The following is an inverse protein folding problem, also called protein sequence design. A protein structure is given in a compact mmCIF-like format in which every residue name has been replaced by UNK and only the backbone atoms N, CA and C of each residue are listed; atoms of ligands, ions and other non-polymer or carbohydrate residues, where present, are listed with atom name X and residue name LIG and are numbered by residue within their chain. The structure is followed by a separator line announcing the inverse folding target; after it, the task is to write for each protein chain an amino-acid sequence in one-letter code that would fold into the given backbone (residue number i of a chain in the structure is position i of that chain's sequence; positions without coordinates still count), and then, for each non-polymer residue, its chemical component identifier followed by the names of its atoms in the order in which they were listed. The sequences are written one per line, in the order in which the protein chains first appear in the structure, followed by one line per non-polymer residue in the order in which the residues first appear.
data_IF_135668854423
#
_entry.id   IF_135668854423
#
_cell.length_a   1.000
_cell.length_b   1.000
_cell.length_c   1.000
_cell.angle_alpha   90.00
_cell.angle_beta   90.00
_cell.angle_gamma   90.00
#
_symmetry.space_group_name_H-M   'P 1'
#
loop_
_entity.id
_entity.type
_entity.pdbx_description
1 polymer ?
#
# COMPACT_ATOMS: atom_id res chain seq x y z
N UNK A 1 -3.14 35.61 26.67
CA UNK A 1 -4.16 34.86 27.02
C UNK A 1 -5.81 35.18 26.42
N UNK A 2 -5.78 34.56 25.19
CA UNK A 2 -7.24 34.57 24.57
C UNK A 2 -8.23 34.18 25.41
N UNK A 3 -9.13 34.74 25.58
CA UNK A 3 -10.16 34.98 26.59
C UNK A 3 -11.35 34.12 25.88
N UNK A 4 -11.92 33.38 26.44
CA UNK A 4 -12.76 32.66 25.59
C UNK A 4 -14.39 33.57 25.02
N UNK A 5 -13.92 34.65 25.22
CA UNK A 5 -15.57 35.53 24.97
C UNK A 5 -15.37 35.60 23.09
N UNK A 6 -14.62 35.49 22.12
CA UNK A 6 -14.34 35.39 20.95
C UNK A 6 -15.24 34.14 19.64
N UNK A 7 -15.29 32.85 20.83
CA UNK A 7 -15.52 31.65 19.83
C UNK A 7 -17.52 32.14 20.12
N UNK A 8 -17.89 33.05 19.47
CA UNK A 8 -19.51 33.03 19.35
C UNK A 8 -19.62 32.13 18.31
N UNK A 9 -20.86 30.35 18.83
CA UNK A 9 -21.39 30.55 17.67
C UNK A 9 -21.08 29.15 17.28
N UNK A 10 -20.31 28.43 18.20
CA UNK A 10 -20.26 26.42 18.04
C UNK A 10 -20.83 26.37 18.95
N UNK A 11 -21.79 25.09 19.11
CA UNK A 11 -22.57 24.49 20.36
C UNK A 11 -21.76 23.07 20.19
N UNK A 12 -21.04 23.20 21.54
CA UNK A 12 -19.93 22.10 22.02
C UNK A 12 -21.05 20.70 22.41
N UNK A 13 -21.04 19.93 21.65
CA UNK A 13 -21.67 19.06 22.70
C UNK A 13 -21.69 18.54 23.66
N UNK A 14 -22.76 18.49 25.05
CA UNK A 14 -22.57 17.71 26.13
C UNK A 14 -23.29 16.76 26.36
N UNK A 15 -21.92 16.08 26.75
CA UNK A 15 -22.01 14.13 26.17
C UNK A 15 -22.17 13.82 28.06
N UNK A 16 -22.78 12.27 28.23
CA UNK A 16 -22.68 12.11 29.95
C UNK A 16 -21.15 11.22 29.75
N UNK A 17 -20.93 10.55 28.69
CA UNK A 17 -19.91 9.41 28.05
C UNK A 17 -19.15 10.18 26.74
N UNK A 18 -17.79 9.51 26.82
CA UNK A 18 -17.08 9.92 25.48
C UNK A 18 -17.50 9.36 24.82
N UNK A 19 -17.34 9.99 23.32
CA UNK A 19 -18.05 9.35 21.92
C UNK A 19 -16.81 7.60 21.88
N UNK A 20 -17.53 6.73 21.04
CA UNK A 20 -16.60 5.37 21.11
C UNK A 20 -15.65 5.65 19.94
N UNK A 21 -16.47 6.77 18.83
CA UNK A 21 -15.28 6.68 17.84
C UNK A 21 -15.66 8.03 17.53
N UNK A 22 -15.41 8.98 17.93
CA UNK A 22 -14.88 10.29 18.02
C UNK A 22 -14.49 11.32 16.58
N UNK A 23 -14.98 11.74 15.50
CA UNK A 23 -14.04 12.11 14.65
C UNK A 23 -13.45 13.34 15.11
N UNK A 24 -12.10 13.20 14.21
CA UNK A 24 -10.63 13.68 14.44
C UNK A 24 -11.21 15.13 14.10
N UNK A 25 -10.41 15.68 15.35
CA UNK A 25 -10.62 17.28 15.77
C UNK A 25 -11.76 17.55 16.66
N UNK A 26 -13.04 16.80 16.51
CA UNK A 26 -14.39 16.95 17.51
C UNK A 26 -13.77 17.01 18.80
N UNK A 27 -14.79 18.32 19.16
CA UNK A 27 -15.06 18.86 20.97
C UNK A 27 -16.11 18.53 21.36
N UNK A 28 -16.00 18.33 22.34
CA UNK A 28 -17.42 17.87 23.65
C UNK A 28 -17.14 18.24 24.92
N UNK A 29 -17.71 18.46 25.43
CA UNK A 29 -17.64 18.65 26.82
C UNK A 29 -18.57 16.96 27.55
N UNK A 30 -17.50 16.03 28.52
CA UNK A 30 -18.04 15.06 28.96
C UNK A 30 -18.53 15.70 30.60
N UNK A 31 -19.67 15.67 30.52
CA UNK A 31 -20.91 16.19 31.76
C UNK A 31 -20.76 15.33 33.13
N UNK A 32 -19.73 14.10 32.86
CA UNK A 32 -19.89 13.41 33.70
C UNK A 32 -18.71 13.64 34.58
N UNK A 33 -17.58 14.28 33.91
CA UNK A 33 -15.60 13.84 34.61
C UNK A 33 -16.24 16.08 34.37
N UNK A 34 -16.95 16.24 34.07
CA UNK A 34 -16.91 17.93 34.15
C UNK A 34 -15.53 18.45 33.19
N UNK A 35 -15.23 17.99 32.20
CA UNK A 35 -14.07 18.41 31.35
C UNK A 35 -14.86 18.75 30.07
N UNK A 36 -13.80 19.56 29.21
CA UNK A 36 -14.11 19.81 27.74
C UNK A 36 -12.63 18.85 27.54
N UNK A 37 -13.26 17.94 26.05
CA UNK A 37 -12.31 16.95 25.68
C UNK A 37 -12.18 17.21 24.08
N UNK A 38 -10.79 17.19 23.30
CA UNK A 38 -10.99 17.02 22.26
C UNK A 38 -10.14 15.62 21.71
N UNK A 39 -10.71 15.19 20.51
CA UNK A 39 -10.35 13.53 19.77
C UNK A 39 -9.00 14.14 19.36
N UNK A 40 -7.98 13.99 19.56
CA UNK A 40 -7.05 14.31 18.87
C UNK A 40 -6.67 13.76 17.36
N UNK A 41 -5.70 14.67 16.67
CA UNK A 41 -5.88 14.19 15.35
C UNK A 41 -4.66 12.95 15.28
N UNK A 42 -5.40 11.82 15.10
CA UNK A 42 -4.33 10.83 14.19
C UNK A 42 -3.93 10.59 13.15
N UNK A 43 -2.74 11.02 14.00
CA UNK A 43 -1.03 10.90 12.75
C UNK A 43 -1.09 9.11 12.64
N UNK A 44 -1.10 8.59 11.35
CA UNK A 44 -0.74 7.38 11.34
C UNK A 44 0.94 7.62 11.34
N UNK A 45 1.42 6.34 12.40
CA UNK A 45 2.49 6.05 12.66
C UNK A 45 3.11 4.74 12.35
N UNK A 46 4.58 4.58 12.02
CA UNK A 46 5.09 3.07 11.75
C UNK A 46 5.32 2.56 12.94
N UNK A 47 5.26 1.54 13.13
CA UNK A 47 5.50 0.36 13.92
C UNK A 47 6.34 -0.53 13.60
N UNK A 48 6.78 -1.78 14.65
CA UNK A 48 7.41 -2.56 14.53
C UNK A 48 6.23 -3.87 13.49
N UNK A 49 5.95 -4.59 13.29
CA UNK A 49 5.03 -5.43 12.62
C UNK A 49 5.19 -6.83 12.95
N UNK A 50 6.63 -7.06 13.74
CA UNK A 50 7.31 -8.22 14.40
C UNK A 50 8.15 -8.82 13.31
N UNK A 51 8.53 -9.62 13.41
CA UNK A 51 9.68 -10.48 12.39
C UNK A 51 9.10 -11.43 11.56
N UNK A 52 9.44 -11.23 10.19
CA UNK A 52 9.27 -11.93 8.62
C UNK A 52 10.25 -12.88 8.78
N UNK A 53 9.64 -14.53 9.15
CA UNK A 53 10.79 -15.52 9.14
C UNK A 53 11.43 -15.77 8.22
N UNK A 54 10.97 -15.44 7.14
CA UNK A 54 12.39 -15.09 5.90
C UNK A 54 12.88 -14.21 5.13
N UNK A 55 13.65 -13.63 4.75
CA UNK A 55 14.52 -12.49 3.92
C UNK A 55 14.49 -12.50 2.64
N UNK A 56 13.73 -11.54 2.06
CA UNK A 56 13.92 -11.29 0.91
C UNK A 56 13.65 -10.23 0.04
N UNK A 57 13.68 -9.19 -0.87
CA UNK A 57 13.64 -8.17 -1.60
C UNK A 57 12.37 -8.52 -3.28
N UNK A 58 11.93 -7.66 -3.14
CA UNK A 58 11.12 -7.73 -4.36
C UNK A 58 9.77 -8.84 -4.45
N UNK A 59 10.03 -8.96 -3.19
CA UNK A 59 8.83 -9.87 -2.80
C UNK A 59 7.20 -9.20 -2.94
N UNK A 60 6.05 -10.18 -3.08
CA UNK A 60 4.73 -9.62 -3.28
C UNK A 60 3.91 -9.83 -1.85
N UNK A 61 2.89 -8.94 -1.84
CA UNK A 61 2.41 -9.10 -0.44
C UNK A 61 1.35 -7.99 -0.89
N UNK A 62 -0.06 -8.45 0.03
CA UNK A 62 -1.50 -7.97 0.00
C UNK A 62 -1.69 -8.33 1.09
N UNK A 63 -3.56 -7.40 1.87
CA UNK A 63 -4.40 -7.40 3.05
C UNK A 63 -3.86 -6.33 3.19
N UNK A 64 -4.23 -6.22 4.11
CA UNK A 64 -4.47 -5.43 5.40
C UNK A 64 -3.25 -4.92 6.90
N UNK A 65 -2.95 -4.34 7.59
CA UNK A 65 -2.49 -4.29 8.79
C UNK A 65 -2.02 -5.21 9.74
N UNK A 66 -3.37 -5.70 9.81
CA UNK A 66 -3.85 -6.40 10.60
C UNK A 66 -4.14 -8.32 10.24
N UNK A 67 -4.55 -8.32 8.88
CA UNK A 67 -4.69 -9.86 8.01
C UNK A 67 -4.35 -9.61 6.63
N UNK A 68 -2.75 -9.89 6.66
CA UNK A 68 -1.67 -9.81 4.86
C UNK A 68 -1.40 -11.31 4.74
N UNK A 69 -0.88 -11.22 3.26
CA UNK A 69 -0.12 -12.46 3.09
C UNK A 69 1.15 -11.60 2.31
N UNK A 70 2.62 -12.12 2.23
CA UNK A 70 3.94 -12.03 1.87
C UNK A 70 4.07 -13.35 1.29
N UNK A 71 4.48 -13.27 0.07
CA UNK A 71 5.00 -14.49 -0.91
C UNK A 71 5.96 -14.47 -2.10
N UNK A 72 6.25 -15.14 -2.05
CA UNK A 72 8.13 -14.69 -3.41
C UNK A 72 8.80 -13.83 -3.16
N UNK A 73 9.92 -13.41 -3.96
CA UNK A 73 10.88 -12.53 -3.66
C UNK A 73 12.31 -13.54 -4.35
N UNK A 74 13.01 -12.21 -4.35
CA UNK A 74 14.45 -12.87 -4.44
C UNK A 74 15.28 -12.67 -2.66
N UNK A 75 16.04 -14.17 -2.58
CA UNK A 75 16.33 -14.34 -1.40
C UNK A 75 17.67 -15.48 -2.36
N UNK A 76 18.42 -14.73 -3.42
CA UNK A 76 18.94 -15.62 -4.23
C UNK A 76 19.04 -17.11 -3.93
N UNK A 77 18.31 -17.82 -5.25
CA UNK A 77 17.60 -17.83 -5.78
C UNK A 77 16.49 -17.55 -5.65
N UNK A 78 14.80 -16.76 -6.23
CA UNK A 78 13.91 -16.56 -6.32
C UNK A 78 13.47 -17.76 -5.16
N UNK A 79 12.50 -17.65 -4.31
CA UNK A 79 11.70 -18.59 -3.47
C UNK A 79 10.32 -18.08 -4.00
N UNK A 80 9.54 -19.58 -3.39
CA UNK A 80 7.82 -19.79 -3.45
C UNK A 80 7.25 -19.20 -2.17
N UNK A 81 7.97 -19.07 -0.72
CA UNK A 81 7.29 -18.97 0.33
C UNK A 81 6.46 -17.89 0.67
N UNK A 82 5.79 -18.58 1.46
CA UNK A 82 4.26 -17.50 1.39
C UNK A 82 3.88 -17.97 2.92
N UNK A 83 3.71 -16.59 3.93
CA UNK A 83 3.25 -16.59 4.67
C UNK A 83 2.51 -15.41 5.11
N UNK A 84 1.56 -15.98 6.09
CA UNK A 84 0.05 -15.26 6.60
C UNK A 84 0.83 -13.87 7.66
N UNK A 85 0.21 -12.49 7.62
CA UNK A 85 0.03 -12.14 9.02
C UNK A 85 -1.17 -11.57 9.52
N UNK A 86 -1.34 -11.24 10.98
CA UNK A 86 -2.28 -11.76 11.71
C UNK A 86 -2.07 -10.25 12.65
N UNK A 87 -1.61 -9.46 11.99
CA UNK A 87 -1.20 -7.92 12.84
C UNK A 87 -0.14 -8.34 13.76
N UNK A 88 0.45 -9.47 14.47
CA UNK A 88 1.48 -9.27 15.21
C UNK A 88 2.28 -10.03 14.96
N UNK A 89 2.29 -11.53 14.46
CA UNK A 89 3.37 -12.34 13.86
C UNK A 89 3.20 -12.89 12.54
N UNK A 90 4.04 -13.68 11.93
CA UNK A 90 4.01 -14.22 10.56
C UNK A 90 3.86 -15.69 11.07
N UNK A 91 2.90 -16.30 10.05
CA UNK A 91 2.57 -17.89 10.32
C UNK A 91 2.58 -18.59 8.56
N UNK A 92 3.58 -19.89 8.59
CA UNK A 92 3.59 -20.34 6.86
C UNK A 92 2.35 -20.86 6.60
N UNK A 93 2.08 -20.47 5.60
CA UNK A 93 1.07 -20.88 4.61
C UNK A 93 1.01 -21.73 3.13
N UNK A 94 0.82 -22.15 2.39
CA UNK A 94 0.70 -22.73 1.00
C UNK A 94 1.54 -21.94 0.65
N UNK A 95 2.88 -22.90 -0.59
CA UNK A 95 3.87 -22.32 -1.25
C UNK A 95 2.99 -21.57 -2.05
N UNK A 96 3.86 -20.11 -2.80
CA UNK A 96 3.00 -19.88 -3.86
C UNK A 96 3.37 -20.97 -5.13
N UNK A 97 2.16 -20.85 -6.12
CA UNK A 97 2.54 -22.36 -7.51
C UNK A 97 4.23 -22.14 -7.86
N UNK A 98 5.13 -20.97 -8.10
CA UNK A 98 6.13 -20.82 -8.79
C UNK A 98 7.04 -19.88 -7.82
N UNK A 99 8.22 -20.12 -8.03
CA UNK A 99 9.39 -19.14 -6.96
C UNK A 99 10.02 -18.69 -7.91
N UNK A 100 9.80 -16.62 -8.03
CA UNK A 100 9.65 -15.37 -8.57
C UNK A 100 9.61 -14.22 -7.88
N UNK A 101 10.38 -13.25 -8.02
CA UNK A 101 10.12 -12.18 -7.98
C UNK A 101 9.46 -11.03 -8.56
N UNK A 102 9.68 -9.64 -7.77
CA UNK A 102 8.70 -8.46 -8.70
C UNK A 102 7.14 -8.81 -9.41
N UNK A 103 6.40 -9.69 -8.33
CA UNK A 103 4.83 -9.68 -8.91
C UNK A 103 4.23 -8.51 -8.14
N UNK A 104 3.31 -8.34 -8.59
CA UNK A 104 2.56 -7.51 -7.22
C UNK A 104 1.26 -7.76 -6.54
N UNK A 105 0.49 -7.83 -5.90
CA UNK A 105 -0.67 -8.33 -5.45
C UNK A 105 -1.67 -7.71 -4.52
N UNK A 106 -2.91 -7.87 -4.87
CA UNK A 106 -4.49 -6.85 -4.34
C UNK A 106 -5.20 -7.74 -3.57
N UNK A 107 -5.90 -7.09 -3.23
CA UNK A 107 -7.00 -8.20 -2.08
C UNK A 107 -7.01 -8.17 -0.47
N UNK A 108 -8.48 -8.50 -0.31
CA UNK A 108 -7.48 -9.13 0.97
C UNK A 108 -6.88 -10.39 1.47
N UNK A 109 -6.85 -10.93 2.57
CA UNK A 109 -5.83 -11.92 2.83
C UNK A 109 -6.61 -13.28 2.00
N UNK A 110 -8.23 -13.22 2.44
CA UNK A 110 -8.81 -14.11 2.13
C UNK A 110 -9.34 -14.80 0.53
N UNK A 111 -8.66 -13.49 0.09
CA UNK A 111 -9.23 -13.34 -1.58
C UNK A 111 -7.86 -12.37 -2.14
N UNK A 112 -6.58 -13.26 -2.01
CA UNK A 112 -5.82 -12.19 -2.74
C UNK A 112 -5.62 -12.59 -4.19
N UNK A 113 -5.19 -11.29 -5.10
CA UNK A 113 -4.68 -11.96 -6.56
C UNK A 113 -3.34 -11.37 -6.58
N UNK A 114 -2.23 -11.96 -7.06
CA UNK A 114 -1.32 -11.72 -7.90
C UNK A 114 -0.90 -12.29 -9.21
N UNK A 115 -0.23 -11.27 -9.34
CA UNK A 115 0.19 -11.13 -11.07
C UNK A 115 1.40 -10.68 -11.60
N UNK A 116 1.86 -11.06 -12.80
CA UNK A 116 3.48 -11.05 -13.38
C UNK A 116 4.41 -11.88 -12.41
N UNK A 117 5.58 -10.93 -12.81
CA UNK A 117 6.50 -11.56 -11.92
C UNK A 117 7.36 -11.64 -12.90
N UNK A 118 9.06 -12.51 -12.44
CA UNK A 118 10.17 -12.65 -12.61
C UNK A 118 11.12 -14.10 -12.40
N UNK A 119 11.01 -14.71 -13.16
CA UNK A 119 12.02 -16.25 -13.07
C UNK A 119 12.77 -16.78 -13.90
N UNK A 120 13.85 -15.92 -14.18
CA UNK A 120 14.61 -16.33 -15.48
C UNK A 120 14.30 -15.78 -16.64
N UNK A 121 12.74 -15.37 -16.64
CA UNK A 121 12.32 -14.72 -17.86
C UNK A 121 11.09 -14.02 -17.01
N UNK A 122 10.42 -13.12 -17.99
CA UNK A 122 8.76 -12.45 -17.64
C UNK A 122 7.67 -13.15 -17.80
N UNK A 123 7.11 -13.17 -16.68
CA UNK A 123 5.71 -13.60 -16.21
C UNK A 123 4.63 -13.52 -16.49
N UNK A 124 3.98 -14.17 -16.88
CA UNK A 124 2.32 -13.63 -17.50
C UNK A 124 1.79 -14.69 -16.43
N UNK A 125 2.02 -14.95 -15.52
CA UNK A 125 1.78 -16.26 -14.58
C UNK A 125 0.49 -15.68 -13.74
N UNK A 126 -0.69 -15.54 -13.28
CA UNK A 126 -1.84 -15.15 -12.70
C UNK A 126 -2.15 -15.92 -11.32
N UNK A 127 -2.41 -15.61 -9.94
CA UNK A 127 -2.98 -16.57 -9.16
C UNK A 127 -3.60 -16.08 -7.97
N UNK A 128 -4.89 -16.98 -7.84
CA UNK A 128 -5.41 -16.13 -6.43
C UNK A 128 -5.09 -17.10 -5.70
N UNK A 129 -5.32 -16.25 -4.21
CA UNK A 129 -5.19 -16.79 -2.66
C UNK A 129 -6.56 -17.21 -2.09
N UNK A 130 -7.04 -18.05 -1.66
CA UNK A 130 -8.34 -18.21 -0.67
C UNK A 130 -8.68 -18.14 0.90
N UNK A 131 -7.23 -17.67 1.10
CA UNK A 131 -7.19 -17.77 2.66
C UNK A 131 -5.96 -18.80 3.14
N UNK A 132 -6.03 -19.84 2.09
CA UNK A 132 -5.75 -21.43 2.32
C UNK A 132 -4.48 -22.11 1.78
N UNK A 133 -4.92 -21.78 0.26
CA UNK A 133 -4.32 -22.51 -1.12
C UNK A 133 -4.45 -21.59 -2.05
N UNK A 134 -3.43 -21.69 -3.51
CA UNK A 134 -3.27 -21.17 -4.42
C UNK A 134 -4.24 -21.63 -5.82
N UNK A 135 -4.54 -21.03 -6.35
CA UNK A 135 -5.33 -21.77 -7.55
C UNK A 135 -4.49 -20.47 -8.75
N UNK A 136 -4.32 -21.45 -9.66
CA UNK A 136 -3.40 -20.51 -11.18
C UNK A 136 -4.50 -20.04 -12.00
N UNK A 137 -4.85 -19.29 -12.36
CA UNK A 137 -5.73 -18.47 -13.24
C UNK A 137 -5.10 -18.55 -14.56
N UNK A 138 -6.51 -17.94 -15.56
CA UNK A 138 -5.72 -17.77 -16.87
C UNK A 138 -4.61 -16.74 -16.90
N UNK A 139 -3.53 -16.84 -18.29
CA UNK A 139 -2.54 -15.85 -17.88
C UNK A 139 -2.80 -14.45 -18.30
N UNK A 140 -1.89 -14.01 -17.80
CA UNK A 140 -1.82 -12.12 -18.33
C UNK A 140 -1.60 -12.31 -20.05
N UNK A 141 -2.14 -11.18 -20.51
CA UNK A 141 -2.05 -11.02 -21.85
C UNK A 141 -0.44 -10.72 -22.29
N UNK A 142 0.12 -10.26 -21.63
CA UNK A 142 1.59 -9.73 -21.47
C UNK A 142 2.40 -9.99 -19.90
N UNK A 143 3.50 -10.57 -20.67
CA UNK A 143 4.46 -11.00 -19.61
C UNK A 143 5.01 -9.84 -19.14
N UNK A 144 5.25 -9.41 -17.34
CA UNK A 144 5.83 -8.17 -17.23
C UNK A 144 6.42 -8.62 -15.56
N UNK A 145 7.09 -7.76 -15.26
CA UNK A 145 7.60 -7.74 -13.87
C UNK A 145 7.58 -6.11 -13.36
N UNK A 146 7.92 -6.32 -11.88
CA UNK A 146 7.98 -4.51 -11.24
C UNK A 146 6.59 -3.90 -11.70
N UNK A 147 5.21 -4.25 -12.41
CA UNK A 147 3.91 -4.07 -12.09
C UNK A 147 3.49 -3.20 -10.98
N UNK A 148 2.61 -2.46 -11.27
CA UNK A 148 1.65 -2.05 -10.15
C UNK A 148 0.33 -2.85 -10.18
N UNK A 149 -0.63 -3.93 -9.31
CA UNK A 149 -1.44 -4.45 -9.49
C UNK A 149 -2.74 -3.64 -8.59
N UNK A 150 -4.08 -3.12 -8.89
CA UNK A 150 -5.28 -2.72 -8.24
C UNK A 150 -6.30 -3.55 -8.91
N UNK A 151 -7.51 -3.56 -7.85
CA UNK A 151 -8.30 -3.78 -7.81
C UNK A 151 -8.81 -4.50 -6.47
N UNK A 152 -8.47 -3.97 -5.30
CA UNK A 152 -8.68 -4.36 -3.95
C UNK A 152 -9.96 -5.05 -3.36
N UNK A 153 -10.50 -5.09 -2.86
CA UNK A 153 -11.53 -5.96 -2.18
C UNK A 153 -12.30 -7.06 -3.12
N UNK A 154 -11.78 -6.82 -4.67
CA UNK A 154 -12.75 -7.80 -5.87
C UNK A 154 -11.94 -7.97 -6.70
N UNK A 155 -10.29 -7.96 -6.34
CA UNK A 155 -9.39 -8.38 -6.90
C UNK A 155 -9.01 -9.51 -7.86
N UNK A 156 -9.78 -10.43 -7.59
CA UNK A 156 -9.79 -11.93 -8.25
C UNK A 156 -11.15 -11.60 -8.65
N UNK A 157 -11.63 -11.07 -9.16
CA UNK A 157 -12.99 -10.65 -9.76
C UNK A 157 -12.97 -9.31 -10.69
N UNK A 158 -11.64 -8.75 -11.13
CA UNK A 158 -11.54 -7.26 -11.42
C UNK A 158 -9.99 -6.93 -11.10
N UNK A 159 -9.27 -6.71 -11.58
CA UNK A 159 -8.26 -6.03 -11.53
C UNK A 159 -7.62 -5.51 -12.59
N UNK A 160 -6.49 -4.50 -12.37
CA UNK A 160 -5.59 -4.15 -13.17
C UNK A 160 -4.08 -3.98 -13.15
N UNK A 161 -3.66 -4.46 -14.22
CA UNK A 161 -2.41 -4.55 -13.97
C UNK A 161 -1.48 -3.06 -14.80
N UNK A 162 -0.59 -2.41 -14.30
CA UNK A 162 -0.97 -1.28 -14.29
C UNK A 162 1.48 -1.12 -14.62
N UNK A 163 1.46 -0.65 -16.17
CA UNK A 163 3.02 -0.66 -16.46
C UNK A 163 3.88 -1.85 -16.31
N UNK A 164 5.24 -1.55 -15.65
CA UNK A 164 5.81 -2.84 -15.26
C UNK A 164 6.64 -3.25 -16.88
N UNK A 165 8.16 -3.81 -16.35
CA UNK A 165 8.84 -4.27 -17.69
C UNK A 165 8.48 -5.85 -17.98
N UNK A 166 8.87 -5.73 -20.06
CA UNK A 166 8.72 -7.26 -20.13
C UNK A 166 9.64 -7.25 -21.23
N UNK A 167 9.53 -8.54 -22.12
CA UNK A 167 10.42 -8.87 -23.07
C UNK A 167 10.69 -8.01 -24.56
N UNK A 168 9.34 -7.52 -24.51
CA UNK A 168 9.62 -6.99 -25.67
C UNK A 168 9.98 -5.08 -25.66
N UNK A 169 10.12 -4.49 -24.29
CA UNK A 169 10.37 -3.58 -24.00
C UNK A 169 10.68 -3.27 -22.46
N UNK A 170 11.83 -2.45 -22.60
CA UNK A 170 12.40 -2.62 -20.99
C UNK A 170 11.24 -2.09 -19.94
N UNK A 171 10.18 -1.05 -20.15
CA UNK A 171 9.46 -0.64 -19.31
C UNK A 171 7.95 -0.43 -20.50
N UNK A 172 6.40 -0.57 -19.96
CA UNK A 172 5.33 -0.37 -21.12
C UNK A 172 4.62 0.84 -20.62
N UNK A 173 3.59 1.36 -21.41
CA UNK A 173 2.17 2.23 -20.76
C UNK A 173 1.63 1.24 -20.76
N UNK A 174 1.51 -0.15 -21.45
CA UNK A 174 -0.11 -0.87 -21.25
C UNK A 174 -0.05 -1.21 -20.02
N UNK A 175 -1.62 -1.14 -19.92
CA UNK A 175 -2.29 -2.01 -19.28
C UNK A 175 -2.90 -3.43 -19.71
N UNK A 176 -3.58 -3.73 -18.66
CA UNK A 176 -4.17 -5.36 -18.69
C UNK A 176 -4.81 -5.13 -17.46
N UNK A 177 -6.89 -5.55 -18.22
CA UNK A 177 -7.62 -5.64 -17.15
C UNK A 177 -8.28 -6.90 -17.64
N UNK A 178 -8.42 -7.69 -16.02
CA UNK A 178 -9.07 -8.63 -15.65
C UNK A 178 -10.26 -8.86 -15.24
N UNK A 179 -11.10 -9.77 -15.80
CA UNK A 179 -12.81 -9.55 -15.24
C UNK A 179 -12.75 -10.91 -14.73
N UNK A 180 -11.81 -11.79 -13.77
CA UNK A 180 -12.00 -12.96 -13.30
C UNK A 180 -11.77 -13.90 -13.92
N UNK A 181 -12.01 -13.59 -15.27
CA UNK A 181 -11.98 -14.86 -15.93
C UNK A 181 -10.71 -14.43 -17.70
N UNK A 182 -10.41 -13.96 -17.56
CA UNK A 182 -9.48 -13.24 -18.71
C UNK A 182 -8.75 -12.19 -18.27
N UNK A 183 -8.04 -11.94 -19.31
CA UNK A 183 -7.00 -10.17 -19.56
C UNK A 183 -6.68 -10.22 -20.53
N UNK A 184 -7.30 -8.54 -20.50
CA UNK A 184 -7.75 -8.20 -21.88
C UNK A 184 -6.73 -6.98 -21.84
N UNK A 185 -6.10 -6.06 -22.85
CA UNK A 185 -5.34 -4.98 -22.95
C UNK A 185 -6.58 -3.85 -22.63
N UNK A 186 -5.98 -2.70 -21.56
CA UNK A 186 -6.60 -1.77 -20.86
C UNK A 186 -6.35 -0.58 -21.30
N UNK A 187 -6.75 0.83 -20.79
CA UNK A 187 -6.05 2.00 -20.97
C UNK A 187 -4.48 2.44 -20.90
N UNK A 188 -3.87 2.56 -22.09
CA UNK A 188 -2.46 2.78 -21.97
C UNK A 188 -2.27 3.67 -20.76
N UNK A 189 -1.18 4.13 -19.94
CA UNK A 189 -0.91 5.10 -18.94
C UNK A 189 -0.06 6.13 -19.45
N UNK A 190 -0.11 7.57 -19.75
CA UNK A 190 0.21 8.13 -20.01
C UNK A 190 2.44 8.49 -20.22
N UNK A 191 2.84 8.07 -19.22
CA UNK A 191 4.25 7.86 -19.20
C UNK A 191 4.00 6.49 -18.57
N UNK A 192 5.00 5.75 -19.29
CA UNK A 192 5.29 4.09 -18.41
C UNK A 192 6.75 4.24 -17.68
N UNK A 193 6.25 3.15 -16.66
CA UNK A 193 6.97 3.21 -15.03
C UNK A 193 7.28 1.47 -15.05
N UNK A 194 8.39 1.74 -14.45
CA UNK A 194 8.87 -0.12 -13.60
C UNK A 194 8.69 0.34 -12.45
N UNK A 195 8.22 -0.37 -11.44
CA UNK A 195 8.63 -0.57 -10.12
C UNK A 195 7.14 0.74 -9.71
N UNK A 196 6.40 0.30 -10.08
CA UNK A 196 5.20 1.64 -9.88
C UNK A 196 4.20 0.90 -8.36
N UNK A 197 4.29 1.79 -7.83
CA UNK A 197 3.05 1.47 -6.47
C UNK A 197 1.34 1.41 -7.64
N UNK A 198 0.74 1.04 -7.09
CA UNK A 198 -0.68 1.05 -7.54
C UNK A 198 -1.75 0.72 -6.43
N UNK A 199 -2.88 1.05 -6.77
CA UNK A 199 -3.48 0.95 -5.74
C UNK A 199 -5.16 1.23 -6.24
N UNK A 200 -6.35 0.94 -5.15
CA UNK A 200 -8.11 1.59 -5.17
C UNK A 200 -8.81 0.31 -6.76
N UNK A 201 -9.68 0.68 -6.98
CA UNK A 201 -10.45 -0.67 -7.68
C UNK A 201 -10.47 -0.18 -9.48
N UNK A 202 -11.13 -0.92 -10.17
CA UNK A 202 -10.50 -1.05 -11.70
C UNK A 202 -11.64 0.36 -12.02
N UNK A 203 -12.64 0.68 -11.27
CA UNK A 203 -13.36 2.23 -11.35
C UNK A 203 -12.54 3.46 -10.96
N UNK A 204 -11.55 3.72 -10.19
CA UNK A 204 -11.10 4.46 -9.33
C UNK A 204 -9.95 3.95 -8.86
N UNK A 205 -8.55 3.99 -10.00
CA UNK A 205 -7.33 4.10 -9.24
C UNK A 205 -6.00 5.12 -9.28
N UNK A 206 -5.37 4.68 -8.55
CA UNK A 206 -3.69 5.45 -8.55
C UNK A 206 -2.50 4.81 -8.94
N UNK A 207 -1.85 5.19 -9.38
CA UNK A 207 -0.93 4.62 -9.44
C UNK A 207 0.67 5.80 -9.54
N UNK A 208 1.86 5.37 -8.56
CA UNK A 208 2.37 6.16 -7.89
C UNK A 208 4.32 6.00 -7.95
N UNK A 209 4.90 6.68 -8.29
CA UNK A 209 6.84 6.37 -8.14
C UNK A 209 6.78 5.69 -9.99
N UNK A 210 7.73 5.19 -9.92
CA UNK A 210 8.47 4.34 -10.42
C UNK A 210 9.81 5.24 -11.31
N UNK A 211 10.41 4.56 -12.17
CA UNK A 211 11.66 4.60 -13.09
C UNK A 211 11.32 5.17 -14.10
N UNK A 212 12.51 5.71 -15.00
CA UNK A 212 12.79 6.56 -15.95
C UNK A 212 12.30 7.91 -16.04
N UNK A 213 12.85 8.50 -15.69
CA UNK A 213 13.75 8.24 -14.39
C UNK A 213 12.76 8.49 -13.14
N UNK A 214 13.55 8.00 -12.29
CA UNK A 214 13.12 8.23 -10.54
C UNK A 214 12.20 9.28 -9.91
N UNK A 215 10.71 9.03 -10.21
CA UNK A 215 9.36 9.71 -10.36
C UNK A 215 9.09 10.43 -9.01
N UNK A 216 8.87 11.01 -9.22
CA UNK A 216 8.03 12.13 -8.59
C UNK A 216 5.88 12.02 -8.57
N UNK A 217 6.00 11.29 -9.95
CA UNK A 217 4.85 11.47 -10.35
C UNK A 217 3.55 10.33 -9.88
N UNK A 218 2.60 11.21 -9.73
CA UNK A 218 1.39 9.85 -9.48
C UNK A 218 0.25 9.92 -11.01
N UNK A 219 -0.54 8.80 -11.16
CA UNK A 219 -1.28 8.86 -12.32
C UNK A 219 -2.85 8.39 -11.88
N UNK A 220 -3.73 9.12 -12.38
CA UNK A 220 -5.06 8.77 -11.77
C UNK A 220 -5.96 7.81 -13.17
N UNK A 221 -6.76 7.38 -12.67
CA UNK A 221 -7.86 6.56 -13.49
C UNK A 221 -8.96 6.79 -12.98
N UNK A 222 -9.81 6.87 -14.37
CA UNK A 222 -11.56 6.99 -13.89
C UNK A 222 -11.89 6.47 -14.04
N UNK A 223 -11.85 5.04 -14.27
CA UNK A 223 -12.62 3.78 -15.13
C UNK A 223 -12.23 3.66 -16.90
N UNK A 224 -12.05 4.52 -17.18
CA UNK A 224 -11.98 4.45 -18.54
C UNK A 224 -10.45 4.82 -18.92
N UNK A 225 -9.47 5.91 -18.44
CA UNK A 225 -8.56 6.17 -19.01
C UNK A 225 -7.69 6.66 -17.63
N UNK A 226 -6.18 6.75 -18.05
CA UNK A 226 -5.17 7.41 -17.26
C UNK A 226 -5.11 9.05 -17.49
N UNK A 227 -4.52 9.91 -16.26
CA UNK A 227 -4.72 10.88 -16.45
C UNK A 227 -3.42 11.41 -15.30
N UNK A 228 -2.50 12.57 -15.74
CA UNK A 228 -1.77 13.12 -14.84
C UNK A 228 -2.28 13.06 -13.51
N UNK A 229 -1.59 12.44 -12.25
CA UNK A 229 -1.96 13.38 -10.79
C UNK A 229 -1.38 14.42 -10.22
N UNK A 230 -1.57 14.95 -8.87
CA UNK A 230 -0.25 15.81 -8.33
C UNK A 230 0.75 15.00 -8.07
N UNK A 231 2.05 15.45 -8.24
CA UNK A 231 3.08 15.41 -8.07
C UNK A 231 3.47 15.12 -6.45
N UNK A 232 4.30 14.13 -6.36
CA UNK A 232 4.32 13.77 -4.75
C UNK A 232 6.02 14.38 -4.42
N UNK A 233 5.93 15.01 -3.28
CA UNK A 233 7.53 15.48 -2.88
C UNK A 233 8.75 15.05 -2.89
N UNK A 234 8.49 13.87 -2.59
CA UNK A 234 9.73 13.16 -2.88
C UNK A 234 9.87 11.87 -4.21
N UNK A 235 10.84 11.64 -4.73
CA UNK A 235 10.45 10.22 -5.68
C UNK A 235 10.83 9.43 -5.02
N UNK A 236 9.88 8.33 -5.79
CA UNK A 236 10.15 6.90 -5.33
C UNK A 236 9.93 5.78 -6.22
N UNK A 237 10.63 4.86 -5.89
CA UNK A 237 10.75 3.77 -7.33
C UNK A 237 10.85 2.13 -6.52
N UNK A 238 10.46 1.75 -6.86
CA UNK A 238 10.05 0.38 -6.28
C UNK A 238 9.42 0.09 -4.52
N UNK A 239 8.74 1.15 -4.56
CA UNK A 239 8.57 1.40 -3.44
C UNK A 239 6.36 0.19 -2.78
N UNK A 240 6.38 0.76 -1.90
CA UNK A 240 5.49 0.19 -0.90
C UNK A 240 4.01 1.26 -1.70
N UNK A 241 3.18 1.09 -1.48
CA UNK A 241 1.99 1.66 -1.56
C UNK A 241 0.76 1.46 -1.83
N UNK A 242 -0.24 2.02 -1.60
CA UNK A 242 -1.85 1.71 -2.45
C UNK A 242 -2.81 2.76 -1.90
N UNK A 243 -4.15 2.64 -1.41
CA UNK A 243 -4.97 3.37 -1.39
C UNK A 243 -6.36 3.27 -2.39
N UNK A 244 -6.88 4.36 -2.17
CA UNK A 244 -7.69 4.71 -3.21
C UNK A 244 -7.90 5.79 -4.08
N UNK A 245 -7.92 6.60 -5.10
CA UNK A 245 -7.49 7.92 -5.76
C UNK A 245 -8.20 9.32 -5.14
N UNK A 246 -8.69 8.94 -3.70
CA UNK A 246 -8.95 10.08 -3.04
C UNK A 246 -8.44 10.11 -1.81
N UNK A 247 -7.51 8.96 -1.61
CA UNK A 247 -7.08 8.64 -0.16
C UNK A 247 -6.10 7.54 -0.38
N UNK A 248 -4.55 8.17 -0.63
CA UNK A 248 -3.50 7.01 -0.77
C UNK A 248 -2.21 6.79 0.21
N UNK A 249 -1.13 5.92 0.23
CA UNK A 249 -0.28 6.26 0.63
C UNK A 249 0.93 5.62 -0.11
N UNK A 250 2.12 6.19 -0.31
CA UNK A 250 2.97 5.86 -0.72
C UNK A 250 4.37 6.18 0.24
N UNK A 251 5.12 5.08 0.29
CA UNK A 251 6.58 4.41 1.34
C UNK A 251 7.55 3.85 0.81
N UNK A 252 8.64 4.44 1.26
CA UNK A 252 10.00 3.59 1.34
C UNK A 252 10.44 3.84 -0.44
N UNK A 253 11.09 2.48 -0.96
CA UNK A 253 11.34 3.02 -2.37
C UNK A 253 12.93 3.18 -2.14
N UNK A 254 13.48 3.34 -3.46
CA UNK A 254 15.09 4.11 -3.74
C UNK A 254 14.51 4.96 -4.06
N UNK A 255 15.68 6.04 -3.65
CA UNK A 255 16.16 7.66 -4.40
C UNK A 255 17.72 7.17 -5.00
N UNK A 256 18.33 7.96 -3.82
CA UNK A 256 19.83 7.43 -3.96
C UNK A 256 20.23 5.97 -3.28
N UNK A 257 19.72 5.57 -2.86
CA UNK A 257 19.15 4.70 -1.44
C UNK A 257 17.72 3.83 -1.25
N UNK A 258 18.17 3.06 -0.16
CA UNK A 258 16.78 2.76 0.27
C UNK A 258 16.47 3.83 0.93
N UNK A 259 15.38 4.09 1.01
CA UNK A 259 13.87 5.14 1.40
C UNK A 259 13.23 5.18 2.79
N UNK A 260 13.19 6.01 3.75
CA UNK A 260 12.18 5.61 4.76
C UNK A 260 11.22 6.77 4.26
N UNK A 261 10.81 7.76 3.73
CA UNK A 261 9.78 8.59 3.30
C UNK A 261 8.45 8.00 3.28
N UNK A 262 7.79 8.75 4.05
CA UNK A 262 6.00 8.20 3.79
C UNK A 262 5.59 9.38 3.06
N UNK A 263 4.41 9.19 2.28
CA UNK A 263 3.63 10.18 1.83
C UNK A 263 1.52 10.15 1.89
N UNK A 264 1.14 10.73 1.98
CA UNK A 264 -0.19 10.85 1.86
C UNK A 264 -1.13 11.33 0.62
N UNK A 265 -1.62 10.78 0.45
CA UNK A 265 -2.56 11.80 -1.00
C UNK A 265 -3.95 11.78 -0.55
N UNK A 266 -4.66 13.20 -0.09
CA UNK A 266 -5.71 13.41 0.32
C UNK A 266 -6.75 13.44 -0.89
N UNK A 267 -6.46 13.00 -2.04
CA UNK A 267 -7.44 13.34 -3.26
C UNK A 267 -7.25 14.41 -4.40
N UNK A 268 -6.22 15.59 -3.42
CA UNK A 268 -5.97 17.03 -4.18
C UNK A 268 -4.27 16.79 -4.10
N UNK A 269 -3.42 16.24 -3.19
CA UNK A 269 -2.37 16.80 -3.51
C UNK A 269 -1.90 15.75 -2.29
N UNK A 270 -0.44 15.62 -2.40
CA UNK A 270 0.74 14.54 -1.98
C UNK A 270 0.81 15.52 -0.81
N UNK A 271 1.36 15.09 0.87
CA UNK A 271 1.35 15.98 2.02
C UNK A 271 2.66 14.65 2.48
N UNK A 272 3.89 15.25 3.03
CA UNK A 272 4.83 14.41 3.62
C UNK A 272 4.19 13.75 4.79
N UNK A 273 4.34 12.42 5.53
CA UNK A 273 3.64 11.61 6.36
C UNK A 273 5.08 11.16 7.27
N UNK A 274 4.70 10.86 8.58
CA UNK A 274 6.16 9.97 9.76
C UNK A 274 6.72 8.88 8.90
N UNK A 275 7.99 9.17 8.98
CA UNK A 275 8.55 7.81 7.98
C UNK A 275 8.76 7.06 8.67
N UNK A 276 8.88 5.59 8.09
CA UNK A 276 9.46 4.22 8.29
C UNK A 276 10.34 4.58 9.12
N UNK A 277 10.57 3.59 10.67
CA UNK A 277 11.77 3.62 11.44
C UNK A 277 12.86 2.68 10.35
N UNK A 278 12.48 2.18 9.55
CA UNK A 278 13.62 1.04 8.65
C UNK A 278 13.65 1.53 7.45
N UNK A 279 14.86 2.52 6.87
CA UNK A 279 14.54 2.56 5.43
C UNK A 279 15.07 1.76 4.74
N UNK A 280 13.40 1.42 3.43
CA UNK A 280 13.71 -0.04 2.42
C UNK A 280 13.21 0.43 1.40
N UNK A 281 14.19 -0.44 0.53
CA UNK A 281 13.86 -0.03 -1.33
C UNK A 281 13.24 -1.65 -1.81
N UNK A 282 12.77 -1.81 -2.78
CA UNK A 282 12.64 -2.95 -3.59
C UNK A 282 10.91 -3.67 -2.45
N UNK A 283 10.47 -2.97 -1.84
CA UNK A 283 9.39 -3.18 -1.28
C UNK A 283 8.09 -3.23 -1.59
N UNK A 284 7.55 -4.20 -1.57
CA UNK A 284 6.40 -4.67 -2.43
C UNK A 284 5.11 -4.69 -1.22
N UNK A 285 5.05 -3.70 -0.19
CA UNK A 285 4.02 -3.33 0.77
C UNK A 285 2.81 -2.85 0.16
N UNK A 286 1.62 -3.08 1.07
CA UNK A 286 0.51 -2.48 0.18
C UNK A 286 0.16 -1.75 1.50
N UNK A 287 -0.95 -0.94 1.25
CA UNK A 287 -1.60 0.33 1.99
C UNK A 287 -3.28 -0.44 1.70
N UNK A 288 -3.63 0.15 2.62
CA UNK A 288 -5.00 -0.73 2.75
C UNK A 288 -6.25 0.07 1.70
N UNK A 289 -7.14 0.27 1.81
CA UNK A 289 -8.61 0.81 0.36
C UNK A 289 -8.49 2.12 1.57
N UNK A 290 -8.52 1.85 2.51
CA UNK A 290 -8.85 3.54 3.48
C UNK A 290 -7.81 4.18 3.60
N UNK A 291 -6.79 3.86 2.46
CA UNK A 291 -5.29 5.02 3.16
C UNK A 291 -4.43 5.36 3.33
N UNK A 292 -4.77 6.02 4.79
CA UNK A 292 -3.73 5.90 5.67
C UNK A 292 -2.90 4.58 6.36
N UNK A 293 -3.04 3.30 6.15
CA UNK A 293 -2.85 2.29 6.92
C UNK A 293 -2.46 1.28 5.74
N UNK A 294 -0.97 0.68 5.83
CA UNK A 294 -0.18 0.24 5.41
C UNK A 294 0.59 -1.03 6.20
N UNK A 295 1.16 -1.84 5.32
CA UNK A 295 2.25 -2.30 6.08
C UNK A 295 3.57 -2.95 4.91
N UNK A 296 4.67 -3.13 5.27
CA UNK A 296 5.60 -3.74 4.72
C UNK A 296 6.27 -4.62 5.22
N UNK A 297 6.86 -6.15 5.06
CA UNK A 297 7.23 -6.89 5.47
C UNK A 297 8.58 -7.46 4.87
N UNK A 298 9.28 -7.34 3.76
CA UNK A 298 10.50 -7.39 3.21
C UNK A 298 10.54 -5.70 2.55
N UNK A 299 12.30 -5.99 1.90
CA UNK A 299 12.43 -4.97 1.19
C UNK A 299 14.22 -5.35 1.39
N UNK A 300 14.71 -4.47 0.83
CA UNK A 300 16.29 -3.98 0.77
C UNK A 300 16.64 -3.08 1.90
N UNK A 301 17.42 -3.11 2.41
CA UNK A 301 17.78 -1.72 3.61
C UNK A 301 19.00 -1.48 3.36
N UNK A 302 19.67 -1.57 2.00
CA UNK A 302 20.71 -1.47 1.52
C UNK A 302 21.85 -1.76 2.38
N UNK A 303 22.29 -2.88 2.81
CA UNK A 303 22.72 -4.02 3.34
C UNK A 303 23.05 -4.75 2.27
N UNK A 304 24.54 -5.41 2.71
CA UNK A 304 24.55 -6.96 1.32
C UNK A 304 24.47 -8.22 2.27
N UNK A 305 23.95 -9.39 1.68
CA UNK A 305 22.67 -9.29 0.43
C UNK A 305 21.43 -8.30 1.07
N UNK A 306 21.17 -7.46 0.69
CA UNK A 306 20.31 -6.56 0.30
C UNK A 306 18.76 -7.03 0.64
N UNK A 307 18.23 -7.18 2.09
CA UNK A 307 16.91 -7.26 2.55
C UNK A 307 16.95 -7.46 3.90
N UNK A 308 15.34 -6.91 4.03
CA UNK A 308 14.90 -6.56 5.73
C UNK A 308 13.82 -8.01 5.90
N UNK A 309 14.18 -8.15 7.02
CA UNK A 309 13.04 -9.67 7.78
C UNK A 309 12.29 -8.79 9.01
N UNK A 310 12.33 -7.92 9.18
CA UNK A 310 12.08 -6.50 10.24
C UNK A 310 10.53 -6.09 8.91
N UNK A 311 9.37 -6.68 9.85
CA UNK A 311 7.97 -5.55 9.10
C UNK A 311 7.80 -4.22 9.89
N UNK A 312 7.14 -3.32 9.00
CA UNK A 312 6.62 -2.27 9.64
C UNK A 312 5.30 -2.25 9.43
N UNK A 313 4.54 -1.85 10.57
CA UNK A 313 2.90 -1.49 10.30
C UNK A 313 2.27 0.10 10.67
N UNK A 314 2.17 0.50 9.57
CA UNK A 314 1.45 1.66 9.72
C UNK A 314 -0.11 1.70 9.74
N UNK A 315 -0.58 2.44 10.91
CA UNK A 315 -1.62 2.15 11.76
C UNK A 315 -2.17 3.68 12.12
N UNK A 316 -3.19 4.16 12.13
CA UNK A 316 -4.06 4.76 13.03
C UNK A 316 -4.04 4.62 14.35
N UNK A 317 -3.11 5.12 15.08
CA UNK A 317 -3.23 4.81 16.57
C UNK A 317 -4.50 5.63 17.16
N UNK A 318 -5.24 5.41 18.00
CA UNK A 318 -6.16 6.22 18.60
C UNK A 318 -5.23 6.81 19.55
N UNK A 319 -4.93 7.90 19.46
CA UNK A 319 -4.07 8.91 20.76
C UNK A 319 -5.12 9.09 21.65
N UNK A 320 -5.22 8.67 22.90
CA UNK A 320 -6.07 8.82 24.17
C UNK A 320 -7.10 10.62 24.00
N UNK A 321 -7.72 10.71 23.97
CA UNK A 321 -8.85 11.81 24.17
C UNK A 321 -8.07 12.25 25.35
N UNK A 322 -7.83 13.69 24.59
CA UNK A 322 -7.16 14.81 25.30
C UNK A 322 -8.04 15.65 26.33
N UNK A 323 -8.12 15.99 27.45
CA UNK A 323 -8.45 16.70 27.97
C UNK A 323 -8.26 18.64 28.06
N UNK A 324 -8.61 19.00 27.25
CA UNK A 324 -8.45 20.53 28.19
C UNK A 324 -8.39 21.21 28.83
N UNK A 325 -7.23 21.13 29.91
CA UNK A 325 -6.79 21.89 30.96
C UNK A 325 -6.82 23.83 30.95
N UNK A 326 -8.11 23.80 31.59
CA UNK A 326 -7.96 25.51 31.75
C UNK A 326 -7.37 25.66 32.80
N UNK A 327 -6.20 26.57 32.73
CA UNK A 327 -5.56 27.01 33.85
C UNK A 327 -5.77 28.38 34.08
#
# INVERSE_FOLDING_TARGET
MATYKEIKGFNIKSLSTDPSTPLEGEIWFNSTSGTLKVAPLVVPVWASGGTNPYTAYDACGFGTPTAAVICCGNSPPQIDTANEYNGTSFSPTTAYPSPQSGADGDGPQTAGLVAGGYSGGYLTLNCDYNGTAWSVNPVMNAARSGLGLLGNTAAQTAAIAVSGEGPSAPVTTSTSDYDGSSWTAGAAVPTWKQGTSAGGTTSAGIAMGGTAPIATNSLIYNGSSWSAGPTMNSPHQSAGGGGLATAAVCFGGTTAGSNAATEDYDGSSWGSAGNMATAVSNCHGKATIDGPTAFVATGSDGSAPARTDVSQVRGGFLVETQTVTTS
#
